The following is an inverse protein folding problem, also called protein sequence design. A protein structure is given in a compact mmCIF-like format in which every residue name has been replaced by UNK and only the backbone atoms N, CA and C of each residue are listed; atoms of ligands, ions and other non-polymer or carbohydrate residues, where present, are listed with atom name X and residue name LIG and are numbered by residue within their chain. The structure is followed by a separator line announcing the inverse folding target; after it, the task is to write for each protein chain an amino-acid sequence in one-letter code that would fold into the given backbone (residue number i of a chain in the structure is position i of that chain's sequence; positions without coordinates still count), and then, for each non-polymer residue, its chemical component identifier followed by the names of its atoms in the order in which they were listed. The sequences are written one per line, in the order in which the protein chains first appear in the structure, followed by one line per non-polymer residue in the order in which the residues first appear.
data_IF_025335635451
#
_entry.id   IF_025335635451
#
_cell.length_a   1.000
_cell.length_b   1.000
_cell.length_c   1.000
_cell.angle_alpha   90.00
_cell.angle_beta   90.00
_cell.angle_gamma   90.00
#
_symmetry.space_group_name_H-M   'P 1'
#
loop_
_entity.id
_entity.type
_entity.pdbx_description
1 polymer ?
#
# COMPACT_ATOMS: atom_id res chain seq x y z
N UNK A 1 -25.60 29.74 -0.23
CA UNK A 1 -25.81 27.94 0.41
C UNK A 1 -24.35 27.54 0.11
N UNK A 2 -24.09 26.90 1.21
CA UNK A 2 -22.66 26.15 1.02
C UNK A 2 -22.76 25.01 0.18
N UNK A 3 -21.97 24.60 -0.40
CA UNK A 3 -21.69 23.50 -1.27
C UNK A 3 -21.22 22.61 0.04
N UNK A 4 -22.03 21.23 0.02
CA UNK A 4 -21.32 20.41 1.06
C UNK A 4 -20.48 19.37 0.37
N UNK A 5 -19.14 19.28 0.66
CA UNK A 5 -18.16 18.19 0.23
C UNK A 5 -17.82 17.29 1.19
N UNK A 6 -17.72 15.42 0.70
CA UNK A 6 -17.27 14.76 1.67
C UNK A 6 -16.08 15.02 2.04
N UNK A 7 -15.69 15.04 3.20
CA UNK A 7 -13.98 14.86 3.59
C UNK A 7 -13.11 13.20 3.28
N UNK A 8 -12.44 13.32 2.77
CA UNK A 8 -11.96 12.06 2.56
C UNK A 8 -10.52 11.70 3.71
N UNK A 9 -10.21 11.26 4.50
CA UNK A 9 -8.26 10.78 4.12
C UNK A 9 -7.98 10.55 3.02
N UNK A 10 -6.58 11.14 2.88
CA UNK A 10 -5.54 10.99 1.65
C UNK A 10 -4.65 10.12 2.47
N UNK A 11 -4.13 8.96 1.63
CA UNK A 11 -3.00 8.04 2.21
C UNK A 11 -2.26 7.35 1.09
N UNK A 12 -0.82 7.79 0.88
CA UNK A 12 0.03 7.06 0.20
C UNK A 12 0.16 5.97 0.05
N UNK A 13 0.20 4.73 -0.97
CA UNK A 13 0.34 3.61 -0.82
C UNK A 13 1.31 3.15 -2.07
N UNK A 14 1.93 1.78 -2.06
CA UNK A 14 2.93 1.56 -2.57
C UNK A 14 2.63 0.35 -2.88
N UNK A 15 2.53 -0.76 -4.08
CA UNK A 15 2.88 -1.59 -4.57
C UNK A 15 4.45 -2.29 -4.96
N UNK A 16 5.10 -2.97 -4.22
CA UNK A 16 6.24 -3.52 -4.54
C UNK A 16 6.63 -4.68 -4.79
N UNK A 17 6.95 -4.69 -5.82
CA UNK A 17 7.04 -6.17 -6.89
C UNK A 17 8.25 -6.70 -6.64
N UNK A 18 8.05 -8.05 -6.36
CA UNK A 18 9.55 -8.30 -6.65
C UNK A 18 10.71 -8.10 -7.34
N UNK A 19 11.96 -8.70 -7.76
CA UNK A 19 12.83 -8.55 -9.29
C UNK A 19 11.85 -9.16 -10.14
N UNK A 20 12.02 -10.49 -9.98
CA UNK A 20 10.92 -11.16 -10.96
C UNK A 20 10.30 -11.12 -11.38
N UNK A 21 9.24 -10.26 -10.27
CA UNK A 21 7.66 -9.67 -11.04
C UNK A 21 6.64 -10.66 -10.28
N UNK A 22 7.39 -12.12 -10.10
CA UNK A 22 6.50 -12.83 -9.45
C UNK A 22 5.25 -12.53 -7.96
N UNK A 23 5.70 -11.30 -7.08
CA UNK A 23 5.70 -11.49 -5.84
C UNK A 23 5.46 -9.81 -5.55
N UNK A 24 4.35 -9.95 -4.85
CA UNK A 24 4.12 -8.59 -4.00
C UNK A 24 4.40 -8.32 -2.82
N UNK A 25 4.76 -7.29 -2.37
CA UNK A 25 4.83 -6.80 -0.60
C UNK A 25 4.18 -6.42 0.27
N UNK A 26 3.49 -7.08 0.87
CA UNK A 26 2.08 -6.63 1.48
C UNK A 26 2.47 -6.46 3.04
N UNK A 27 1.69 -5.78 3.87
CA UNK A 27 1.93 -5.37 5.35
C UNK A 27 0.81 -6.32 5.89
N UNK A 28 1.13 -7.11 6.66
CA UNK A 28 -0.19 -8.01 7.42
C UNK A 28 -0.46 -7.92 9.34
N UNK A 29 -1.76 -6.96 9.14
CA UNK A 29 -1.85 -6.64 10.67
C UNK A 29 -2.45 -7.96 10.99
N UNK A 30 -1.96 -8.36 12.34
CA UNK A 30 -1.79 -9.47 13.30
C UNK A 30 -3.44 -9.02 13.63
N UNK A 31 -3.90 -7.61 14.35
CA UNK A 31 -4.80 -7.47 15.05
C UNK A 31 -5.89 -7.61 14.41
N UNK A 32 -6.21 -7.03 13.01
CA UNK A 32 -7.00 -7.19 12.21
C UNK A 32 -7.67 -8.41 11.40
N UNK A 33 -5.98 -9.13 11.22
CA UNK A 33 -5.98 -10.53 10.23
C UNK A 33 -6.41 -10.11 9.15
N UNK A 34 -5.72 -9.02 8.49
CA UNK A 34 -5.75 -8.39 7.25
C UNK A 34 -4.61 -7.68 6.58
N UNK A 35 -4.72 -7.93 5.25
CA UNK A 35 -3.45 -7.31 4.50
C UNK A 35 -3.65 -5.80 4.40
N UNK A 36 -2.74 -4.97 4.33
CA UNK A 36 -2.69 -3.30 4.04
C UNK A 36 -1.72 -3.24 2.89
N UNK A 37 -1.35 -2.28 2.40
CA UNK A 37 -0.28 -1.97 1.32
C UNK A 37 0.74 -0.94 1.81
N UNK A 38 1.92 -1.24 2.04
CA UNK A 38 3.16 -0.26 2.49
C UNK A 38 2.82 1.40 2.37
N UNK A 39 2.71 2.07 3.11
CA UNK A 39 2.60 3.75 3.48
C UNK A 39 1.86 4.51 4.83
N UNK A 40 1.34 4.78 4.26
CA UNK A 40 0.36 5.77 5.04
C UNK A 40 -0.04 7.36 5.09
N UNK A 41 -1.02 7.74 5.59
CA UNK A 41 -0.93 9.62 5.83
C UNK A 41 0.28 10.13 5.39
N UNK A 42 -0.58 11.64 5.10
CA UNK A 42 0.32 12.80 4.39
C UNK A 42 0.55 13.59 5.74
N UNK A 43 1.40 13.89 6.52
CA UNK A 43 1.59 14.69 7.28
C UNK A 43 1.41 16.17 6.60
N UNK A 44 1.26 16.74 7.68
CA UNK A 44 1.03 18.90 7.02
C UNK A 44 2.46 18.75 6.47
N UNK A 45 2.23 19.89 5.42
CA UNK A 45 3.31 20.08 5.04
C UNK A 45 4.30 19.17 4.14
N UNK A 46 3.75 17.80 3.93
CA UNK A 46 4.75 16.59 3.03
C UNK A 46 3.88 16.69 1.88
N UNK A 47 4.28 16.81 0.60
CA UNK A 47 4.04 16.19 -0.77
C UNK A 47 4.14 14.49 -0.55
N UNK A 48 3.27 13.97 -1.66
CA UNK A 48 2.89 12.56 -1.34
C UNK A 48 4.01 11.97 -1.33
N UNK A 49 5.05 12.10 -2.52
CA UNK A 49 6.11 12.17 -2.56
C UNK A 49 7.34 11.67 -1.14
N UNK A 50 7.08 12.53 -0.16
CA UNK A 50 7.79 13.09 0.48
C UNK A 50 7.49 11.90 1.62
N UNK A 51 5.93 12.36 1.75
CA UNK A 51 5.45 11.31 2.50
C UNK A 51 5.30 9.56 2.55
N UNK A 52 5.84 9.09 1.05
CA UNK A 52 6.08 8.16 1.03
C UNK A 52 7.18 7.42 1.23
N UNK A 53 8.16 8.21 1.17
CA UNK A 53 9.70 8.25 1.37
C UNK A 53 9.91 7.75 2.92
N UNK A 54 8.98 8.90 3.43
CA UNK A 54 9.01 8.79 4.95
C UNK A 54 8.18 7.43 5.81
N UNK A 55 7.00 7.33 5.03
CA UNK A 55 6.73 5.57 5.28
C UNK A 55 7.63 4.23 5.21
N UNK A 56 8.28 4.55 3.85
CA UNK A 56 8.78 3.08 3.66
C UNK A 56 9.95 3.55 4.49
N UNK A 57 10.74 4.19 5.49
CA UNK A 57 12.01 4.66 6.20
C UNK A 57 11.08 3.67 7.08
N UNK A 58 10.45 4.49 7.78
CA UNK A 58 9.49 4.17 9.19
C UNK A 58 9.00 2.97 9.27
N UNK A 59 8.70 2.51 8.54
CA UNK A 59 8.07 1.54 8.22
C UNK A 59 8.84 0.19 7.60
N UNK A 60 9.58 -0.25 7.12
CA UNK A 60 10.44 -1.01 6.11
C UNK A 60 12.13 -1.04 6.44
N UNK A 61 12.27 0.65 7.02
CA UNK A 61 13.93 0.56 6.84
C UNK A 61 14.49 0.42 5.31
N UNK A 62 13.68 1.08 4.41
CA UNK A 62 14.18 1.05 3.02
C UNK A 62 13.93 2.32 2.13
N UNK A 63 14.82 2.86 1.25
CA UNK A 63 14.55 3.97 0.24
C UNK A 63 14.51 3.19 -0.78
N UNK A 64 13.62 4.13 -1.63
CA UNK A 64 13.27 3.14 -2.89
C UNK A 64 12.75 4.09 -3.41
N UNK A 65 12.91 4.42 -4.93
CA UNK A 65 12.17 4.88 -5.77
C UNK A 65 11.10 4.58 -6.64
N UNK A 66 9.70 5.24 -6.15
CA UNK A 66 8.48 4.41 -6.25
C UNK A 66 7.62 5.60 -7.53
N UNK A 67 7.20 5.00 -8.75
CA UNK A 67 6.35 6.07 -9.71
C UNK A 67 4.91 6.17 -9.22
N UNK A 68 4.46 7.30 -8.86
CA UNK A 68 2.97 7.59 -9.16
C UNK A 68 2.60 6.53 -10.28
N UNK A 69 1.46 5.95 -9.98
CA UNK A 69 0.59 5.06 -10.46
C UNK A 69 -0.86 5.49 -10.90
N UNK A 70 -1.34 5.28 -10.40
CA UNK A 70 -2.98 5.67 -9.94
C UNK A 70 -3.13 6.31 -8.87
N UNK A 71 -4.50 6.80 -8.70
CA UNK A 71 -5.65 7.29 -7.07
C UNK A 71 -6.82 5.83 -7.25
N UNK A 72 -6.99 5.71 -6.20
CA UNK A 72 -8.24 5.02 -6.32
C UNK A 72 -9.07 4.77 -4.49
N UNK A 73 -10.34 4.50 -4.55
CA UNK A 73 -10.61 4.70 -2.98
C UNK A 73 -10.49 3.02 -2.60
N UNK A 74 -10.45 3.30 -1.43
CA UNK A 74 -9.96 2.07 -0.50
C UNK A 74 -11.23 2.10 0.75
N UNK A 75 -11.97 1.21 0.62
CA UNK A 75 -13.46 1.33 1.42
C UNK A 75 -13.56 -0.51 2.20
N UNK A 76 -13.55 -0.45 3.53
CA UNK A 76 -13.78 -1.81 3.99
C UNK A 76 -15.09 -2.34 3.34
N UNK A 77 -15.66 -3.42 3.13
CA UNK A 77 -16.71 -4.11 3.16
C UNK A 77 -17.76 -3.56 4.28
N UNK A 78 -19.11 -3.06 3.61
CA UNK A 78 -20.14 -2.46 4.61
C UNK A 78 -19.91 -1.12 5.25
N UNK A 79 -19.02 -0.31 4.78
CA UNK A 79 -18.99 0.56 5.42
C UNK A 79 -19.57 1.95 4.83
N UNK A 80 -19.77 3.38 5.48
CA UNK A 80 -20.33 4.03 5.06
C UNK A 80 -19.22 4.85 4.43
N UNK A 81 -19.69 5.75 3.41
CA UNK A 81 -18.92 6.62 2.58
C UNK A 81 -17.54 7.45 2.92
N UNK A 82 -18.28 7.91 4.63
CA UNK A 82 -17.26 8.75 5.41
C UNK A 82 -15.68 7.81 5.38
N UNK A 83 -16.15 6.44 5.58
CA UNK A 83 -15.02 5.94 5.74
C UNK A 83 -14.13 5.00 4.87
N UNK A 84 -14.20 5.79 3.67
CA UNK A 84 -13.76 5.62 2.32
C UNK A 84 -12.09 6.85 2.44
N UNK A 85 -11.57 6.14 1.80
CA UNK A 85 -10.07 6.50 1.71
C UNK A 85 -9.55 6.95 0.46
N UNK A 86 -9.27 7.89 -0.14
CA UNK A 86 -8.66 8.12 -1.46
C UNK A 86 -6.81 7.41 -1.13
N UNK A 87 -6.88 6.74 -1.99
CA UNK A 87 -5.38 6.54 -1.85
C UNK A 87 -4.37 6.87 -2.75
N UNK A 88 -3.52 7.60 -3.32
CA UNK A 88 -2.47 8.05 -4.04
C UNK A 88 -1.76 6.92 -3.98
N UNK A 89 -1.64 5.65 -5.19
CA UNK A 89 -1.22 4.55 -5.49
C UNK A 89 0.14 4.70 -6.61
N UNK A 90 1.35 4.30 -5.87
CA UNK A 90 2.75 4.00 -6.53
C UNK A 90 3.25 2.86 -6.71
N UNK A 91 3.91 2.79 -7.50
CA UNK A 91 4.62 1.08 -7.97
C UNK A 91 6.01 1.24 -8.00
N UNK A 92 6.44 0.31 -7.47
CA UNK A 92 8.16 0.45 -7.46
C UNK A 92 8.58 -1.28 -7.69
N UNK A 93 10.04 -1.49 -8.07
CA UNK A 93 10.15 -3.13 -8.05
C UNK A 93 11.40 -2.72 -6.88
N UNK A 94 11.44 -3.94 -6.36
CA UNK A 94 12.50 -4.02 -4.93
C UNK A 94 13.52 -4.95 -5.61
N UNK A 95 14.84 -4.25 -5.60
CA UNK A 95 15.58 -5.14 -5.67
C UNK A 95 16.26 -6.01 -5.22
N UNK A 96 17.08 -7.20 -5.63
CA UNK A 96 17.41 -8.35 -4.92
C UNK A 96 18.50 -8.17 -3.70
N UNK A 97 18.95 -6.86 -3.54
CA UNK A 97 19.66 -6.49 -2.63
C UNK A 97 18.95 -5.42 -1.28
N UNK A 98 17.76 -5.47 -1.47
CA UNK A 98 17.32 -4.56 -0.60
C UNK A 98 16.59 -5.57 0.49
N UNK A 99 17.06 -5.42 1.61
CA UNK A 99 16.67 -6.20 2.42
C UNK A 99 15.79 -6.15 3.46
N UNK A 100 14.60 -6.93 3.51
CA UNK A 100 13.08 -6.32 3.62
C UNK A 100 13.10 -6.78 5.41
N UNK A 101 12.61 -6.52 6.34
CA UNK A 101 12.42 -6.58 7.69
C UNK A 101 11.41 -7.67 7.85
N UNK A 102 11.19 -8.89 8.94
CA UNK A 102 10.61 -9.30 9.77
C UNK A 102 8.95 -8.64 10.12
N UNK A 103 9.59 -7.62 10.67
CA UNK A 103 8.70 -6.65 11.15
C UNK A 103 8.96 -5.47 10.65
N UNK A 104 7.52 -5.15 10.84
CA UNK A 104 7.57 -3.31 10.72
C UNK A 104 8.51 -2.60 11.93
N UNK A 105 9.92 -1.61 11.32
CA UNK A 105 10.48 -0.57 12.17
C UNK A 105 10.20 0.03 12.58
N UNK A 106 9.22 0.43 12.97
CA UNK A 106 8.07 1.62 13.65
C UNK A 106 7.88 0.88 14.69
N UNK A 107 7.99 -0.25 15.16
CA UNK A 107 7.61 -1.00 16.36
C UNK A 107 6.34 -1.48 16.10
N UNK A 108 5.51 -1.40 15.72
CA UNK A 108 4.17 -1.82 15.14
C UNK A 108 4.08 -3.31 14.92
N UNK A 109 2.71 -4.21 14.90
CA UNK A 109 2.54 -5.17 15.05
C UNK A 109 3.04 -5.75 13.58
N UNK A 110 2.42 -4.87 12.74
CA UNK A 110 2.58 -5.19 10.91
C UNK A 110 3.81 -6.10 11.02
N UNK A 111 3.48 -7.36 10.16
CA UNK A 111 4.73 -8.16 9.29
C UNK A 111 4.53 -7.96 7.78
N UNK A 112 5.74 -6.83 6.96
CA UNK A 112 5.79 -7.28 5.94
C UNK A 112 5.60 -9.29 5.07
N UNK A 113 5.16 -9.54 3.94
CA UNK A 113 4.77 -10.60 3.67
C UNK A 113 4.37 -10.59 1.81
N UNK A 114 5.80 -11.52 1.63
CA UNK A 114 5.36 -11.48 0.24
C UNK A 114 4.31 -12.50 -0.23
N UNK A 115 3.59 -12.13 -1.20
CA UNK A 115 2.32 -12.71 -1.77
C UNK A 115 2.43 -12.80 -3.46
N UNK A 116 2.23 -14.09 -3.59
CA UNK A 116 2.35 -14.35 -5.41
C UNK A 116 0.82 -14.33 -5.77
N UNK A 117 0.57 -13.98 -7.24
CA UNK A 117 -0.58 -13.18 -7.56
C UNK A 117 -1.80 -14.03 -7.45
N UNK A 118 -1.55 -15.62 -7.97
CA UNK A 118 -2.66 -15.87 -7.04
C UNK A 118 -3.20 -16.01 -5.48
N UNK A 119 -2.31 -15.67 -4.89
CA UNK A 119 -2.59 -15.75 -3.62
C UNK A 119 -3.43 -14.04 -3.69
N UNK A 120 -3.33 -12.90 -4.18
CA UNK A 120 -3.67 -11.87 -4.09
C UNK A 120 -5.34 -11.81 -5.11
N UNK A 121 -5.06 -12.94 -5.49
CA UNK A 121 -6.41 -13.08 -6.48
C UNK A 121 -7.06 -13.77 -5.80
N UNK A 122 -7.14 -14.38 -4.83
CA UNK A 122 -7.94 -15.46 -3.66
C UNK A 122 -8.14 -15.20 -2.32
N UNK A 123 -7.51 -13.90 -2.41
CA UNK A 123 -7.24 -14.03 -0.58
C UNK A 123 -8.44 -13.28 -0.43
N UNK A 124 -9.06 -13.39 0.94
CA UNK A 124 -10.17 -12.53 1.47
C UNK A 124 -10.19 -11.02 2.22
N UNK A 125 -8.56 -11.71 2.52
CA UNK A 125 -8.24 -10.91 3.92
C UNK A 125 -7.28 -9.28 3.05
N UNK A 126 -7.93 -8.92 1.96
CA UNK A 126 -7.24 -7.80 1.08
C UNK A 126 -8.90 -7.11 0.59
N UNK A 127 -8.26 -5.60 0.60
CA UNK A 127 -9.58 -4.96 0.42
C UNK A 127 -9.60 -4.48 -0.79
N UNK A 128 -10.62 -4.83 -1.59
CA UNK A 128 -10.79 -4.81 -3.09
C UNK A 128 -10.33 -3.86 -3.45
N UNK A 129 -10.47 -2.18 -3.27
CA UNK A 129 -9.45 -1.53 -4.25
C UNK A 129 -7.60 -1.65 -3.98
N UNK A 130 -7.29 -2.60 -3.32
CA UNK A 130 -5.79 -2.57 -3.26
C UNK A 130 -5.92 -3.40 -4.06
N UNK A 131 -6.49 -4.58 -3.70
CA UNK A 131 -6.57 -5.83 -4.69
C UNK A 131 -6.06 -5.40 -6.28
N UNK A 132 -7.74 -4.67 -5.94
CA UNK A 132 -7.57 -4.15 -7.75
C UNK A 132 -6.55 -3.45 -8.30
N UNK A 133 -5.98 -2.76 -7.72
CA UNK A 133 -4.42 -1.65 -7.71
C UNK A 133 -3.06 -2.69 -7.89
N UNK A 134 -3.06 -3.67 -7.45
CA UNK A 134 -2.34 -4.23 -7.06
C UNK A 134 -1.99 -5.11 -8.99
N UNK A 135 -3.28 -5.70 -8.52
CA UNK A 135 -3.54 -6.62 -10.31
C UNK A 135 -3.33 -5.83 -11.35
N UNK A 136 -4.13 -4.87 -11.49
CA UNK A 136 -3.82 -3.53 -12.70
C UNK A 136 -2.28 -3.23 -12.62
N UNK A 137 -1.41 -3.30 -11.77
CA UNK A 137 -0.31 -2.84 -12.40
C UNK A 137 0.98 -4.09 -12.05
N UNK A 138 0.34 -4.99 -12.02
CA UNK A 138 1.02 -5.79 -11.93
C UNK A 138 2.35 -5.86 -13.09
N UNK A 139 3.47 -6.15 -12.71
CA UNK A 139 4.65 -6.45 -14.29
C UNK A 139 4.15 -7.60 -15.08
N UNK A 140 4.23 -7.02 -16.49
CA UNK A 140 3.69 -7.85 -16.95
C UNK A 140 5.09 -8.67 -17.40
N UNK A 141 4.76 -10.28 -17.53
CA UNK A 141 6.28 -11.09 -18.01
C UNK A 141 6.54 -10.63 -19.46
N UNK A 142 8.04 -10.62 -19.19
CA UNK A 142 8.61 -10.62 -20.73
C UNK A 142 9.26 -11.45 -21.82
#
# INVERSE_FOLDING_TARGET
MSAMYDRHEVSVKVALYSEDGKQVLLMYHLSSDGFGLPGGHIDAGETPDVALERELREELGIAIDATPADFYMRYPRGSAVKDHKIILGYTATVDGSIEIPDRACDGGEERPIWLDRAEIETTDKLAPGYRDFVLKWWPQET
#
